data_IF_675898202523
#
_entry.id   IF_675898202523
#
_cell.length_a   1.000
_cell.length_b   1.000
_cell.length_c   1.000
_cell.angle_alpha   90.00
_cell.angle_beta   90.00
_cell.angle_gamma   90.00
#
_symmetry.space_group_name_H-M   'P 1'
#
loop_
_entity.id
_entity.type
_entity.pdbx_description
1 polymer ?
#
# COMPACT_ATOMS: atom_id res chain seq x y z
N UNK A 1 -19.92 6.49 -47.47
CA UNK A 1 -19.49 5.40 -47.02
C UNK A 1 -18.34 5.39 -45.76
N UNK A 2 -17.50 5.85 -46.34
CA UNK A 2 -15.93 6.14 -46.19
C UNK A 2 -15.63 6.33 -44.72
N UNK A 3 -16.76 7.88 -44.59
CA UNK A 3 -16.72 8.72 -43.03
C UNK A 3 -17.57 7.99 -42.10
N UNK A 4 -18.37 7.00 -42.75
CA UNK A 4 -19.49 6.59 -41.17
C UNK A 4 -18.55 5.24 -40.69
N UNK A 5 -17.98 4.92 -41.52
CA UNK A 5 -16.89 3.67 -40.87
C UNK A 5 -15.91 4.22 -39.78
N UNK A 6 -15.38 5.38 -40.65
CA UNK A 6 -14.37 6.49 -39.68
C UNK A 6 -15.08 6.86 -38.27
N UNK A 7 -16.04 7.25 -38.54
CA UNK A 7 -16.53 7.73 -36.85
C UNK A 7 -16.91 6.58 -36.14
N UNK A 8 -17.46 5.49 -36.70
CA UNK A 8 -17.70 4.50 -35.80
C UNK A 8 -16.44 3.98 -35.44
N UNK A 9 -15.37 3.74 -35.49
CA UNK A 9 -14.19 3.32 -35.54
C UNK A 9 -13.64 4.42 -34.55
N UNK A 10 -13.58 5.38 -34.44
CA UNK A 10 -13.17 6.53 -33.53
C UNK A 10 -13.73 6.74 -32.13
N UNK A 11 -15.32 6.10 -32.44
CA UNK A 11 -16.30 6.23 -30.89
C UNK A 11 -16.05 4.96 -30.08
N UNK A 12 -16.08 3.86 -31.04
CA UNK A 12 -15.57 2.95 -30.44
C UNK A 12 -14.27 2.54 -29.69
N UNK A 13 -13.04 3.32 -29.87
CA UNK A 13 -12.11 3.32 -29.45
C UNK A 13 -11.61 3.94 -27.92
N UNK A 14 -12.37 4.70 -28.03
CA UNK A 14 -12.31 6.02 -26.80
C UNK A 14 -12.46 4.94 -25.39
N UNK A 15 -13.54 4.09 -25.11
CA UNK A 15 -13.67 2.98 -24.22
C UNK A 15 -12.49 2.16 -23.64
N UNK A 16 -11.96 1.64 -25.17
CA UNK A 16 -10.85 1.35 -25.39
C UNK A 16 -9.56 2.13 -24.33
N UNK A 17 -8.94 2.82 -24.56
CA UNK A 17 -8.44 3.81 -24.56
C UNK A 17 -8.41 4.06 -22.80
N UNK A 18 -9.81 4.62 -22.69
CA UNK A 18 -10.38 4.91 -21.37
C UNK A 18 -9.67 3.85 -20.45
N UNK A 19 -10.01 2.13 -20.64
CA UNK A 19 -10.05 0.96 -19.77
C UNK A 19 -9.04 0.87 -19.67
N UNK A 20 -7.83 0.81 -20.74
CA UNK A 20 -6.21 0.74 -20.95
C UNK A 20 -5.42 1.84 -19.45
N UNK A 21 -6.03 3.32 -20.14
CA UNK A 21 -5.19 4.28 -18.88
C UNK A 21 -5.70 3.74 -17.53
N UNK A 22 -6.96 3.48 -17.00
CA UNK A 22 -7.54 3.18 -15.67
C UNK A 22 -6.82 1.49 -15.27
N UNK A 23 -6.38 0.96 -16.22
CA UNK A 23 -5.58 -0.26 -15.95
C UNK A 23 -3.95 -0.45 -15.27
N UNK A 24 -3.35 1.11 -16.45
CA UNK A 24 -2.36 1.12 -15.78
C UNK A 24 -1.87 2.37 -14.97
N UNK A 25 -3.01 2.91 -14.94
CA UNK A 25 -3.59 4.04 -13.50
C UNK A 25 -3.24 3.27 -12.40
N UNK A 26 -3.99 1.59 -12.34
CA UNK A 26 -4.33 1.26 -10.87
C UNK A 26 -3.19 0.24 -10.87
N UNK A 27 -2.16 -0.62 -11.89
CA UNK A 27 -0.78 -0.55 -11.40
C UNK A 27 0.38 -0.25 -11.24
N UNK A 28 0.27 1.25 -11.38
CA UNK A 28 1.10 2.39 -10.77
C UNK A 28 1.17 2.86 -8.74
N UNK A 29 -0.16 2.01 -8.24
CA UNK A 29 0.04 1.94 -6.87
C UNK A 29 1.04 0.93 -6.47
N UNK A 30 1.59 2.16 -5.27
CA UNK A 30 3.26 1.39 -5.07
C UNK A 30 2.26 0.39 -3.52
N UNK A 31 3.14 -0.85 -3.84
CA UNK A 31 2.81 -1.64 -2.94
C UNK A 31 4.08 -2.42 -2.59
N UNK A 32 4.82 -2.62 -0.89
CA UNK A 32 5.63 -3.03 -0.65
C UNK A 32 5.33 -4.34 -0.04
N UNK A 33 6.15 -5.46 -0.07
CA UNK A 33 6.25 -6.70 0.45
C UNK A 33 6.78 -6.44 2.02
N UNK A 34 5.81 -7.25 2.77
CA UNK A 34 6.59 -7.57 4.55
C UNK A 34 6.73 -8.65 4.70
N UNK A 35 7.98 -9.40 4.42
CA UNK A 35 8.43 -10.31 5.15
C UNK A 35 8.05 -11.00 6.44
N UNK A 36 7.05 -12.02 6.97
CA UNK A 36 6.94 -12.50 8.60
C UNK A 36 7.61 -13.82 8.69
N UNK A 37 7.27 -14.42 9.70
CA UNK A 37 7.46 -15.72 9.50
C UNK A 37 6.11 -16.30 10.86
N UNK A 38 5.18 -17.58 9.98
CA UNK A 38 4.00 -18.01 10.82
C UNK A 38 4.84 -19.10 11.86
N UNK A 39 4.12 -19.64 12.57
CA UNK A 39 3.84 -20.25 13.77
C UNK A 39 5.20 -21.78 13.29
N UNK A 40 5.15 -22.09 12.28
CA UNK A 40 5.81 -23.07 11.00
C UNK A 40 7.37 -22.52 10.78
N UNK A 41 7.61 -20.93 11.37
CA UNK A 41 8.75 -20.55 10.88
C UNK A 41 9.03 -20.65 9.11
N UNK A 42 7.66 -20.64 8.69
CA UNK A 42 7.91 -20.40 7.20
C UNK A 42 7.60 -18.84 7.01
N UNK A 43 8.30 -18.23 5.82
CA UNK A 43 8.06 -17.18 5.46
C UNK A 43 7.06 -16.51 5.07
N UNK A 44 5.97 -15.45 5.39
CA UNK A 44 4.89 -15.36 4.45
C UNK A 44 5.11 -13.58 4.23
N UNK A 45 4.63 -13.64 3.00
CA UNK A 45 4.66 -12.05 2.21
C UNK A 45 3.35 -11.08 2.36
N UNK A 46 3.56 -10.05 2.45
CA UNK A 46 2.32 -9.26 2.88
C UNK A 46 2.76 -8.05 2.29
N UNK A 47 1.71 -8.13 1.21
CA UNK A 47 1.34 -6.41 0.17
C UNK A 47 0.97 -5.63 1.18
N UNK A 48 1.55 -4.66 1.39
CA UNK A 48 1.31 -3.48 2.38
C UNK A 48 1.35 -2.22 1.28
N UNK A 49 0.59 -1.06 1.72
CA UNK A 49 0.73 0.58 1.70
C UNK A 49 1.84 1.06 2.09
N UNK A 50 3.03 2.15 1.66
CA UNK A 50 3.88 2.82 2.33
C UNK A 50 3.80 3.89 2.24
N UNK A 51 3.72 4.62 3.68
CA UNK A 51 4.12 6.58 3.42
C UNK A 51 5.67 6.76 3.63
N UNK A 52 6.22 7.81 3.58
CA UNK A 52 7.69 8.22 3.70
C UNK A 52 7.29 9.64 4.61
N UNK A 53 7.90 9.87 5.56
CA UNK A 53 7.85 11.05 6.42
C UNK A 53 9.38 11.20 7.27
N UNK A 54 10.02 12.37 6.85
CA UNK A 54 11.30 12.46 8.22
C UNK A 54 12.66 11.44 7.49
N UNK A 55 12.43 10.89 6.13
CA UNK A 55 13.70 9.64 5.45
C UNK A 55 13.00 8.52 6.38
N UNK A 56 11.79 7.99 7.04
CA UNK A 56 11.85 6.94 7.18
C UNK A 56 10.38 5.98 6.53
N UNK A 57 10.35 5.10 6.56
CA UNK A 57 9.22 4.44 5.69
C UNK A 57 8.04 4.12 6.68
N UNK A 58 6.53 4.09 6.13
CA UNK A 58 5.40 4.01 7.39
C UNK A 58 5.13 2.90 7.07
N UNK A 59 4.56 1.98 7.24
CA UNK A 59 3.27 0.89 7.50
C UNK A 59 1.87 1.48 8.19
N UNK A 60 0.95 1.27 8.11
CA UNK A 60 -0.06 1.26 9.16
C UNK A 60 -0.67 -0.28 9.02
N UNK A 61 -1.11 -0.19 10.72
CA UNK A 61 -1.89 -1.74 10.89
C UNK A 61 -3.55 -1.17 11.17
N UNK A 62 -4.19 -1.77 11.04
CA UNK A 62 -5.89 -1.20 11.23
C UNK A 62 -6.08 -1.49 13.02
N UNK A 63 -7.46 -0.38 13.35
CA UNK A 63 -7.51 -0.68 14.89
C UNK A 63 -7.90 -2.15 15.33
N UNK A 64 -8.00 -2.94 14.67
CA UNK A 64 -8.56 -4.56 14.84
C UNK A 64 -7.32 -5.30 14.74
N UNK A 65 -6.35 -5.03 14.41
CA UNK A 65 -5.06 -5.47 14.51
C UNK A 65 -4.43 -6.71 13.00
N UNK A 66 -3.83 -7.41 13.05
CA UNK A 66 -3.78 -8.18 11.79
C UNK A 66 -2.85 -9.18 11.74
N UNK A 67 -2.96 -9.98 10.92
CA UNK A 67 -2.19 -11.69 11.13
C UNK A 67 -0.52 -11.59 10.76
N UNK A 68 -0.36 -10.16 9.98
CA UNK A 68 0.84 -9.69 9.58
C UNK A 68 1.24 -9.28 11.12
N UNK A 69 0.79 -8.10 11.61
CA UNK A 69 1.50 -7.29 12.73
C UNK A 69 1.51 -8.29 14.06
N UNK A 70 0.33 -9.36 14.16
CA UNK A 70 0.82 -10.35 14.74
C UNK A 70 2.44 -10.96 14.64
N UNK A 71 2.30 -11.20 14.08
CA UNK A 71 3.91 -12.17 13.36
C UNK A 71 4.93 -10.90 13.98
N UNK A 72 4.92 -10.01 13.27
CA UNK A 72 5.85 -8.94 13.08
C UNK A 72 6.32 -8.37 14.66
N UNK A 73 5.62 -8.44 15.68
CA UNK A 73 5.71 -8.44 17.14
C UNK A 73 6.58 -9.63 17.14
N UNK A 74 6.79 -10.19 16.86
CA UNK A 74 7.83 -11.56 17.23
C UNK A 74 9.07 -11.38 16.79
N UNK A 75 9.21 -10.55 16.18
CA UNK A 75 10.46 -9.93 15.46
C UNK A 75 11.09 -8.81 15.98
N UNK A 76 12.44 -8.80 16.02
CA UNK A 76 13.17 -7.41 16.28
C UNK A 76 13.43 -6.73 14.85
N UNK A 77 13.62 -7.40 13.80
CA UNK A 77 13.80 -7.49 12.22
C UNK A 77 13.12 -7.60 11.36
N UNK A 78 12.87 -6.89 10.66
CA UNK A 78 12.05 -7.34 9.64
C UNK A 78 12.34 -7.04 8.35
N UNK A 79 12.28 -8.02 7.07
CA UNK A 79 12.56 -7.43 5.73
C UNK A 79 11.47 -7.13 5.09
N UNK A 80 12.02 -6.19 4.31
CA UNK A 80 11.06 -5.68 3.16
C UNK A 80 11.38 -5.71 2.01
N UNK A 81 10.61 -5.82 1.21
CA UNK A 81 10.94 -5.12 -0.41
C UNK A 81 10.15 -3.96 -1.18
N UNK A 82 10.97 -3.46 -1.59
CA UNK A 82 10.30 -1.89 -1.81
C UNK A 82 11.49 -1.82 -3.57
N UNK A 83 10.71 -1.48 -4.74
CA UNK A 83 10.98 -1.56 -5.61
C UNK A 83 12.11 -2.47 -6.39
N UNK A 84 11.58 -3.11 -6.09
CA UNK A 84 12.19 -4.88 -6.25
C UNK A 84 13.98 -4.86 -5.82
N UNK A 85 13.99 -4.11 -4.50
CA UNK A 85 15.24 -4.52 -3.62
C UNK A 85 14.45 -4.87 -2.43
N UNK A 86 15.07 -5.46 -1.59
CA UNK A 86 14.70 -6.14 -0.08
C UNK A 86 15.86 -5.80 0.87
N UNK A 87 15.85 -5.18 1.62
CA UNK A 87 16.40 -5.01 2.94
C UNK A 87 15.75 -5.55 4.69
N UNK A 88 16.85 -5.17 5.25
CA UNK A 88 16.10 -5.51 6.78
C UNK A 88 15.92 -3.89 7.44
N UNK A 89 14.91 -3.94 8.20
CA UNK A 89 14.64 -2.98 8.81
C UNK A 89 14.33 -3.15 10.70
N UNK A 90 15.02 -1.84 11.42
CA UNK A 90 13.66 -2.32 12.51
C UNK A 90 12.68 -1.54 12.39
N UNK A 91 11.71 -1.36 13.80
CA UNK A 91 10.31 -1.16 13.65
C UNK A 91 9.62 -0.62 14.90
N UNK A 92 9.15 0.03 14.94
CA UNK A 92 8.82 1.19 16.18
C UNK A 92 7.27 1.51 15.97
N UNK A 93 6.39 1.25 16.80
CA UNK A 93 4.91 2.25 17.04
C UNK A 93 5.23 3.53 17.13
N UNK A 94 4.65 4.18 16.16
CA UNK A 94 4.47 5.54 16.44
C UNK A 94 3.15 6.18 16.13
N UNK A 95 2.34 5.95 17.45
CA UNK A 95 1.15 6.51 17.52
C UNK A 95 0.98 8.05 17.34
N UNK A 96 1.63 8.51 17.98
CA UNK A 96 1.81 10.27 17.55
C UNK A 96 1.80 10.79 16.03
N UNK A 97 1.94 9.81 14.97
CA UNK A 97 1.82 9.96 13.94
C UNK A 97 1.06 9.68 12.85
N UNK A 98 -0.21 9.08 13.89
CA UNK A 98 -1.12 8.60 12.88
C UNK A 98 -2.28 9.55 12.16
N UNK A 99 -2.52 10.58 12.69
CA UNK A 99 -3.14 11.68 11.66
C UNK A 99 -2.30 12.06 10.44
N UNK A 100 -0.75 12.14 10.95
CA UNK A 100 0.04 12.80 9.78
C UNK A 100 0.12 11.80 8.52
N UNK A 101 0.52 10.25 9.14
CA UNK A 101 0.63 9.03 8.46
C UNK A 101 -0.59 8.94 7.11
N UNK A 102 -1.70 9.05 8.13
CA UNK A 102 -3.11 8.72 7.29
C UNK A 102 -3.19 9.63 6.19
N UNK A 103 -2.78 10.98 6.65
CA UNK A 103 -2.81 12.38 5.28
C UNK A 103 -2.28 12.11 4.14
N UNK A 104 -1.17 11.53 4.51
CA UNK A 104 0.17 11.05 3.60
C UNK A 104 -0.40 10.08 2.96
N UNK A 105 -0.81 8.79 3.20
CA UNK A 105 -1.45 8.01 2.37
C UNK A 105 -2.96 8.38 1.47
N UNK A 106 -3.48 9.01 2.54
CA UNK A 106 -4.98 9.54 1.93
C UNK A 106 -4.64 10.15 0.38
N UNK A 107 -2.96 10.98 0.59
CA UNK A 107 -2.92 11.56 -0.60
C UNK A 107 -1.92 11.22 -1.63
N UNK A 108 -1.16 10.38 -0.85
CA UNK A 108 -0.78 8.99 -1.93
C UNK A 108 -1.80 8.36 -3.18
N UNK A 109 -2.47 7.64 -1.81
CA UNK A 109 -3.27 6.61 -2.62
C UNK A 109 -4.87 7.24 -3.00
N UNK A 110 -5.02 8.15 -2.95
CA UNK A 110 -6.20 8.79 -3.24
C UNK A 110 -7.77 8.44 -2.82
N UNK A 111 -8.63 8.44 -3.80
CA UNK A 111 -10.17 7.20 -3.27
C UNK A 111 -10.12 6.45 -2.72
N UNK A 112 -8.86 5.32 -3.54
CA UNK A 112 -8.62 3.97 -2.84
C UNK A 112 -8.46 3.68 -1.12
N UNK A 113 -7.82 4.89 -0.54
CA UNK A 113 -7.66 4.76 0.57
C UNK A 113 -8.88 5.64 1.62
N UNK A 114 -9.67 6.14 0.89
CA UNK A 114 -11.07 6.67 1.19
C UNK A 114 -12.19 5.68 1.09
N UNK A 115 -12.07 4.66 0.01
CA UNK A 115 -13.09 3.91 -0.20
C UNK A 115 -12.93 2.61 0.76
N UNK A 116 -11.49 2.56 0.99
CA UNK A 116 -11.46 1.20 1.62
C UNK A 116 -11.76 1.51 3.41
N UNK A 117 -11.54 2.73 3.96
CA UNK A 117 -11.78 3.35 4.87
C UNK A 117 -12.79 3.06 5.17
N UNK A 118 -13.62 4.16 4.41
CA UNK A 118 -15.29 3.80 4.44
C UNK A 118 -16.12 1.81 4.62
N UNK A 119 -15.24 1.35 3.88
CA UNK A 119 -16.02 -0.16 3.93
C UNK A 119 -14.95 -1.17 5.38
N UNK A 120 -13.88 -0.45 5.86
CA UNK A 120 -13.20 -1.10 7.14
C UNK A 120 -13.41 -0.26 8.52
N UNK A 121 -14.60 0.80 8.51
CA UNK A 121 -15.18 1.42 9.82
C UNK A 121 -14.05 2.98 10.21
N UNK A 122 -13.13 3.30 8.92
CA UNK A 122 -12.44 4.53 8.86
C UNK A 122 -10.84 3.91 9.21
N UNK A 123 -10.13 4.78 9.15
CA UNK A 123 -8.87 4.60 9.06
C UNK A 123 -8.13 5.33 10.43
N UNK A 124 -8.78 5.78 11.31
CA UNK A 124 -8.36 7.08 11.98
C UNK A 124 -8.03 6.62 12.82
N UNK A 125 -8.39 5.01 13.40
CA UNK A 125 -7.92 4.25 14.86
C UNK A 125 -6.67 3.26 14.18
N UNK A 126 -5.78 3.85 12.85
CA UNK A 126 -5.04 2.75 12.25
C UNK A 126 -3.55 3.75 13.10
N UNK A 127 -2.66 2.59 13.27
CA UNK A 127 -1.53 2.84 14.08
C UNK A 127 -0.58 2.87 12.92
N UNK A 128 0.65 3.73 12.90
CA UNK A 128 1.56 3.99 12.27
C UNK A 128 3.10 2.54 12.44
N UNK A 129 3.45 2.61 11.49
CA UNK A 129 4.50 1.46 12.46
C UNK A 129 5.76 2.20 11.53
N UNK A 130 7.19 2.75 12.05
CA UNK A 130 8.39 3.42 11.29
C UNK A 130 9.06 2.33 11.22
N UNK A 131 9.52 1.99 10.04
CA UNK A 131 10.76 1.60 9.87
C UNK A 131 12.35 2.23 9.60
N UNK A 132 12.97 1.58 10.11
CA UNK A 132 14.53 2.41 9.98
C UNK A 132 14.86 1.03 9.50
N UNK A 133 16.06 1.34 8.59
CA UNK A 133 17.30 0.58 8.20
C UNK A 133 18.57 -0.44 9.62
N UNK A 134 18.07 -1.50 9.60
CA UNK A 134 19.03 -2.31 10.28
C UNK A 134 20.36 -2.00 10.06
N UNK A 135 21.35 -1.57 10.31
CA UNK A 135 22.27 -1.99 10.69
C UNK A 135 23.59 -3.25 10.70
#
# INVERSE_FOLDING_TARGET
MSKAYSILAMVASIPIILFCTQFLASERIEVVELYTFDETSTEVATRLWVADDGGYQYLRVGADGSEWFARLQLQEVVDLTRNGRRYKYTWALREEKSQKINLLMREKYGWSDSFIGILTGGRENSTPIELRLAN
#
